data_IF_273264144089
#
_entry.id   IF_273264144089
#
_cell.length_a   1.000
_cell.length_b   1.000
_cell.length_c   1.000
_cell.angle_alpha   90.00
_cell.angle_beta   90.00
_cell.angle_gamma   90.00
#
_symmetry.space_group_name_H-M   'P 1'
#
loop_
_entity.id
_entity.type
_entity.pdbx_description
1 polymer ?
#
# COMPACT_ATOMS: atom_id res chain seq x y z
N UNK A 1 -11.66 12.76 -17.55
CA UNK A 1 -11.57 13.94 -16.78
C UNK A 1 -9.81 14.25 -16.88
N UNK A 2 -8.93 13.95 -16.64
CA UNK A 2 -7.68 13.67 -16.20
C UNK A 2 -7.50 15.41 -16.90
N UNK A 3 -7.15 15.56 -18.58
CA UNK A 3 -6.90 16.49 -19.19
C UNK A 3 -7.53 17.93 -19.08
N UNK A 4 -8.67 17.75 -18.57
CA UNK A 4 -9.90 18.69 -18.21
C UNK A 4 -9.60 19.30 -17.33
N UNK A 5 -9.37 18.79 -16.27
CA UNK A 5 -9.10 19.14 -14.69
C UNK A 5 -7.86 19.30 -14.75
N UNK A 6 -6.70 19.02 -15.82
CA UNK A 6 -5.02 19.56 -15.70
C UNK A 6 -4.94 21.29 -16.39
N UNK A 7 -6.47 21.37 -17.73
CA UNK A 7 -6.59 22.41 -18.15
C UNK A 7 -7.13 23.49 -16.51
N UNK A 8 -7.67 23.02 -16.05
CA UNK A 8 -8.08 23.92 -15.08
C UNK A 8 -7.87 23.89 -14.21
N UNK A 9 -6.86 23.58 -13.40
CA UNK A 9 -5.48 23.94 -12.71
C UNK A 9 -4.99 24.89 -13.07
N UNK A 10 -4.44 24.74 -14.84
CA UNK A 10 -3.14 25.93 -15.16
C UNK A 10 -4.07 27.16 -15.77
N UNK A 11 -5.41 27.03 -15.52
CA UNK A 11 -6.01 28.25 -16.21
C UNK A 11 -6.50 29.02 -15.33
N UNK A 12 -6.44 28.28 -13.93
CA UNK A 12 -6.94 28.87 -12.63
C UNK A 12 -6.13 29.56 -11.45
N UNK A 13 -5.31 30.21 -11.51
CA UNK A 13 -4.29 30.58 -10.89
C UNK A 13 -4.97 30.73 -9.30
N UNK A 14 -6.11 30.91 -8.82
CA UNK A 14 -6.68 30.72 -7.80
C UNK A 14 -6.78 29.25 -7.25
N UNK A 15 -6.40 28.16 -8.34
CA UNK A 15 -6.85 27.11 -7.95
C UNK A 15 -5.68 26.79 -7.37
N UNK A 16 -4.69 26.74 -8.02
CA UNK A 16 -3.34 26.71 -7.11
C UNK A 16 -3.04 26.71 -5.94
N UNK A 17 -3.55 28.14 -5.70
CA UNK A 17 -3.47 28.40 -4.34
C UNK A 17 -4.58 28.14 -3.01
N UNK A 18 -5.74 27.71 -3.95
CA UNK A 18 -6.85 27.43 -3.02
C UNK A 18 -7.18 26.13 -2.93
N UNK A 19 -5.83 25.03 -3.42
CA UNK A 19 -6.22 23.17 -2.97
C UNK A 19 -7.48 22.67 -3.67
N UNK A 20 -8.31 23.15 -4.40
CA UNK A 20 -9.32 22.68 -4.97
C UNK A 20 -9.61 21.46 -5.31
N UNK A 21 -8.36 20.96 -6.05
CA UNK A 21 -8.38 19.48 -6.35
C UNK A 21 -7.88 18.34 -5.48
N UNK A 22 -6.93 18.95 -4.24
CA UNK A 22 -6.61 18.49 -3.01
C UNK A 22 -8.17 18.16 -2.13
N UNK A 23 -8.99 19.13 -2.00
CA UNK A 23 -9.78 18.83 -1.10
C UNK A 23 -11.10 18.29 -2.07
N UNK A 24 -11.28 18.46 -3.11
CA UNK A 24 -12.27 17.38 -3.31
C UNK A 24 -11.49 15.78 -4.00
N UNK A 25 -10.46 15.63 -3.84
CA UNK A 25 -10.28 14.33 -4.03
C UNK A 25 -10.16 13.51 -2.41
N UNK A 26 -9.85 14.49 -1.07
CA UNK A 26 -10.56 14.45 0.35
C UNK A 26 -11.76 14.00 0.45
N UNK A 27 -12.31 14.98 0.06
CA UNK A 27 -14.07 14.38 0.06
C UNK A 27 -14.49 13.12 -0.91
N UNK A 28 -13.95 13.26 -2.11
CA UNK A 28 -14.29 11.92 -2.30
C UNK A 28 -13.95 10.46 -1.65
N UNK A 29 -12.99 10.63 -1.37
CA UNK A 29 -12.19 9.74 -0.57
C UNK A 29 -13.00 9.25 1.47
N UNK A 30 -12.98 10.59 1.27
CA UNK A 30 -14.54 10.32 2.93
C UNK A 30 -15.50 9.78 2.20
N UNK A 31 -16.46 10.16 1.54
CA UNK A 31 -17.58 9.70 0.53
C UNK A 31 -17.11 8.30 0.67
N UNK A 32 -16.20 7.82 -0.28
CA UNK A 32 -16.32 6.42 -0.69
C UNK A 32 -16.17 5.45 0.62
N UNK A 33 -15.04 5.75 1.28
CA UNK A 33 -14.80 5.23 2.49
C UNK A 33 -15.36 5.13 4.07
N UNK A 34 -16.02 6.18 3.50
CA UNK A 34 -17.25 6.41 4.48
C UNK A 34 -16.39 6.70 6.36
N UNK A 35 -15.13 7.36 6.04
CA UNK A 35 -14.29 8.16 7.04
C UNK A 35 -14.01 9.39 7.21
N UNK A 36 -13.87 10.07 8.84
CA UNK A 36 -14.23 11.28 8.82
C UNK A 36 -13.26 12.11 8.18
N UNK A 37 -11.44 11.62 8.06
CA UNK A 37 -10.42 12.35 7.73
C UNK A 37 -10.03 11.85 6.74
N UNK A 38 -9.92 12.57 5.37
CA UNK A 38 -8.31 12.47 4.78
C UNK A 38 -7.57 13.33 4.22
N UNK A 39 -6.33 12.73 4.18
CA UNK A 39 -5.24 13.69 3.96
C UNK A 39 -4.27 13.18 3.01
N UNK A 40 -4.59 13.96 1.72
CA UNK A 40 -3.73 13.69 0.50
C UNK A 40 -2.59 14.27 0.64
N UNK A 41 -1.73 13.23 -0.01
CA UNK A 41 -0.20 13.57 0.35
C UNK A 41 1.04 13.15 -0.92
N UNK A 42 2.14 13.60 -0.91
CA UNK A 42 2.74 13.44 -2.17
C UNK A 42 3.22 11.99 -2.63
N UNK A 43 3.16 11.06 -1.83
CA UNK A 43 3.41 9.55 -1.86
C UNK A 43 3.21 9.03 -0.97
N UNK A 44 2.71 7.60 -1.23
CA UNK A 44 2.45 6.46 -0.05
C UNK A 44 3.28 6.27 0.73
N UNK A 45 4.57 6.35 0.69
CA UNK A 45 5.82 6.38 1.28
C UNK A 45 5.88 7.67 2.42
N UNK A 46 5.43 9.13 1.78
CA UNK A 46 4.90 10.01 2.74
C UNK A 46 4.15 9.57 3.97
N UNK A 47 3.06 9.63 3.67
CA UNK A 47 1.76 8.63 4.17
C UNK A 47 2.30 8.18 5.16
N UNK A 48 2.66 6.66 4.99
CA UNK A 48 3.32 6.21 6.47
C UNK A 48 3.86 7.03 7.14
N UNK A 49 5.07 7.78 6.56
CA UNK A 49 6.01 8.57 7.50
C UNK A 49 4.99 8.94 8.71
N UNK A 50 4.06 10.11 7.66
CA UNK A 50 2.91 11.03 8.51
C UNK A 50 1.89 10.17 9.46
N UNK A 51 1.28 8.65 9.46
CA UNK A 51 0.69 8.04 9.98
C UNK A 51 2.01 7.54 11.23
N UNK A 52 2.69 7.04 11.11
CA UNK A 52 3.99 6.75 12.22
C UNK A 52 4.34 7.65 13.03
N UNK A 53 4.51 8.88 12.81
CA UNK A 53 4.53 10.44 13.49
C UNK A 53 3.15 10.84 14.39
N UNK A 54 1.83 10.83 13.54
CA UNK A 54 0.33 11.06 14.10
C UNK A 54 0.39 9.82 15.31
N UNK A 55 0.97 8.34 15.14
CA UNK A 55 0.96 7.41 16.70
C UNK A 55 1.62 7.69 17.27
N UNK A 56 2.76 8.68 17.20
CA UNK A 56 3.44 8.66 17.98
C UNK A 56 4.98 8.13 18.12
N UNK A 57 5.56 7.26 17.07
CA UNK A 57 6.61 6.80 17.03
C UNK A 57 7.59 7.43 17.21
N UNK A 58 8.71 7.07 18.01
CA UNK A 58 10.05 7.93 18.38
C UNK A 58 11.21 7.05 18.64
N UNK A 59 12.50 7.55 18.24
CA UNK A 59 13.20 6.57 18.48
C UNK A 59 13.43 5.44 20.02
N UNK A 60 13.70 4.62 19.52
CA UNK A 60 14.27 3.39 20.76
C UNK A 60 12.36 2.34 20.75
N UNK A 61 11.45 3.27 20.11
CA UNK A 61 10.11 2.12 19.85
C UNK A 61 10.38 0.83 19.42
N UNK A 62 9.49 -0.05 19.09
CA UNK A 62 9.48 -1.04 18.01
C UNK A 62 8.23 -0.68 17.29
N UNK A 63 8.55 -1.11 16.08
CA UNK A 63 6.72 -1.52 15.05
C UNK A 63 6.84 -2.28 14.44
N UNK A 64 5.71 -3.39 14.55
CA UNK A 64 5.52 -5.01 13.86
C UNK A 64 5.44 -4.45 12.61
N UNK A 65 5.76 -5.31 11.30
CA UNK A 65 4.96 -5.39 10.16
C UNK A 65 5.73 -6.89 9.37
N UNK A 66 4.89 -6.73 8.34
CA UNK A 66 5.16 -8.22 7.33
C UNK A 66 6.31 -8.11 6.41
N UNK A 67 7.38 -8.96 6.74
CA UNK A 67 8.39 -9.54 6.13
C UNK A 67 8.19 -9.34 4.63
N UNK A 68 6.90 -9.10 3.94
CA UNK A 68 6.68 -9.53 2.41
C UNK A 68 5.53 -7.57 1.97
N UNK A 69 6.96 -7.16 1.93
CA UNK A 69 6.34 -5.46 1.80
C UNK A 69 7.57 -5.14 0.99
N UNK A 70 7.53 -3.95 0.32
CA UNK A 70 8.62 -2.83 0.04
C UNK A 70 8.83 -2.18 1.22
N UNK A 71 10.47 -2.00 1.17
CA UNK A 71 11.43 -1.54 2.59
C UNK A 71 10.32 -0.47 2.96
N UNK A 72 9.63 0.27 2.77
CA UNK A 72 9.26 1.69 2.89
C UNK A 72 8.72 1.42 4.65
N UNK A 73 7.76 0.39 5.04
CA UNK A 73 7.15 0.54 6.03
C UNK A 73 8.27 0.67 7.12
N UNK A 74 9.25 -0.17 6.69
CA UNK A 74 10.73 -1.01 7.36
C UNK A 74 11.60 0.72 7.55
N UNK A 75 12.15 0.94 6.17
CA UNK A 75 12.65 1.78 6.07
C UNK A 75 12.41 3.18 6.68
N UNK A 76 11.26 3.73 7.05
CA UNK A 76 10.47 4.76 7.52
C UNK A 76 10.82 4.55 9.06
N UNK A 77 10.37 3.67 9.83
CA UNK A 77 10.30 3.26 10.99
C UNK A 77 11.95 3.23 11.39
N UNK A 78 13.01 3.01 10.75
CA UNK A 78 14.19 2.95 10.50
C UNK A 78 14.77 3.75 10.49
N UNK A 79 14.55 5.37 9.64
CA UNK A 79 14.96 6.77 9.75
C UNK A 79 14.35 7.83 11.21
N UNK A 80 13.67 6.64 11.29
CA UNK A 80 12.51 7.20 13.27
C UNK A 80 13.15 7.06 13.78
N UNK A 81 14.34 6.35 13.75
CA UNK A 81 14.88 6.09 14.78
C UNK A 81 14.28 4.35 15.87
N UNK A 82 13.34 4.07 15.40
CA UNK A 82 12.52 2.61 15.08
C UNK A 82 13.05 1.41 14.94
N UNK A 83 12.83 0.49 15.74
CA UNK A 83 13.12 -0.62 15.60
C UNK A 83 12.37 -1.50 14.95
N UNK A 84 12.71 -2.23 13.73
CA UNK A 84 11.20 -3.23 12.72
C UNK A 84 11.13 -4.83 13.43
N UNK A 85 10.34 -5.03 13.47
CA UNK A 85 9.84 -6.50 14.05
C UNK A 85 9.19 -7.00 13.55
N UNK A 86 10.18 -8.00 12.49
CA UNK A 86 8.74 -8.99 11.41
C UNK A 86 7.94 -10.08 11.97
N UNK A 87 6.94 -10.33 11.56
CA UNK A 87 5.80 -10.97 12.21
C UNK A 87 5.80 -11.96 10.34
N UNK A 88 5.57 -13.34 10.89
CA UNK A 88 5.61 -13.90 9.74
C UNK A 88 4.13 -14.44 9.00
N UNK A 89 3.75 -14.54 7.92
CA UNK A 89 2.64 -14.64 6.79
C UNK A 89 2.06 -15.93 7.32
N UNK A 90 0.92 -15.97 7.01
CA UNK A 90 -0.20 -17.09 6.54
C UNK A 90 0.43 -17.36 5.21
N UNK A 91 0.53 -18.83 5.06
CA UNK A 91 0.96 -19.46 3.44
C UNK A 91 0.00 -19.23 2.49
N UNK A 92 -1.72 -19.28 2.58
CA UNK A 92 -2.08 -19.01 1.40
C UNK A 92 -2.69 -18.01 1.20
N UNK A 93 -2.66 -16.83 2.29
CA UNK A 93 -2.70 -15.39 1.47
C UNK A 93 -1.55 -14.69 1.51
N UNK A 94 -0.74 -15.08 2.08
CA UNK A 94 0.54 -14.30 2.18
C UNK A 94 0.69 -13.20 2.90
N UNK A 95 -0.34 -12.96 3.25
CA UNK A 95 -0.59 -11.20 4.33
C UNK A 95 -0.26 -11.89 5.90
N UNK A 96 0.55 -11.06 6.41
CA UNK A 96 0.81 -10.91 8.02
C UNK A 96 -0.20 -11.86 9.05
N UNK A 97 0.22 -12.61 9.53
CA UNK A 97 -0.25 -13.34 10.49
C UNK A 97 -0.56 -12.89 12.10
N UNK A 98 -1.63 -12.72 12.22
CA UNK A 98 -2.04 -12.67 13.77
C UNK A 98 -1.66 -12.66 14.72
N UNK A 99 -1.48 -14.15 14.77
CA UNK A 99 -1.08 -14.71 15.91
C UNK A 99 0.37 -14.43 15.76
N UNK A 100 1.37 -14.51 14.97
CA UNK A 100 2.92 -14.18 14.67
C UNK A 100 2.89 -12.51 15.60
N UNK A 101 1.91 -11.82 15.09
CA UNK A 101 2.09 -10.34 15.72
C UNK A 101 1.92 -10.63 17.13
N UNK A 102 0.85 -10.93 17.63
CA UNK A 102 0.81 -11.00 19.28
C UNK A 102 1.84 -11.86 20.25
N UNK A 103 2.85 -12.72 19.15
CA UNK A 103 3.85 -13.42 19.95
C UNK A 103 4.64 -12.52 20.07
N UNK A 104 5.13 -11.74 19.50
CA UNK A 104 6.12 -10.10 19.26
C UNK A 104 5.74 -9.41 19.94
N UNK A 105 4.65 -8.79 20.44
CA UNK A 105 4.76 -7.56 21.11
C UNK A 105 5.20 -7.63 22.42
N UNK A 106 5.97 -6.47 22.42
CA UNK A 106 7.05 -5.65 23.70
C UNK A 106 6.05 -4.67 24.43
N UNK A 107 7.02 -4.47 25.83
CA UNK A 107 6.59 -2.87 25.98
C UNK A 107 6.58 -1.69 25.66
N UNK A 108 7.76 -2.06 24.05
CA UNK A 108 8.23 -0.76 23.06
C UNK A 108 7.72 -0.89 21.92
N UNK A 109 6.57 -1.80 21.61
CA UNK A 109 5.95 -2.04 20.60
C UNK A 109 4.36 -0.89 20.82
N UNK A 110 5.45 0.19 19.65
CA UNK A 110 4.54 1.80 19.41
C UNK A 110 3.33 1.13 18.33
N UNK A 111 3.19 0.62 16.85
CA UNK A 111 2.65 0.28 16.40
C UNK A 111 2.74 -0.54 15.32
N UNK A 112 1.38 -1.32 14.69
CA UNK A 112 1.52 -3.00 14.34
C UNK A 112 0.79 -1.98 12.63
N UNK A 113 1.66 -2.54 11.77
CA UNK A 113 1.60 -2.07 10.38
C UNK A 113 1.30 -3.65 9.22
N UNK A 114 0.21 -3.62 9.39
CA UNK A 114 -0.42 -4.69 8.39
C UNK A 114 -0.22 -4.01 6.85
N UNK A 115 0.42 -4.80 6.36
CA UNK A 115 0.39 -4.68 4.58
C UNK A 115 -1.04 -5.64 3.92
N UNK A 116 -2.20 -4.99 3.77
CA UNK A 116 -3.14 -5.99 2.81
C UNK A 116 -2.13 -6.32 1.41
N UNK A 117 -1.33 -7.56 1.42
CA UNK A 117 -0.90 -7.30 0.01
C UNK A 117 -1.22 -8.01 -1.16
N UNK A 118 -0.53 -7.42 -2.43
CA UNK A 118 -0.71 -8.18 -3.81
C UNK A 118 -2.30 -7.69 -4.15
N UNK A 119 -3.24 -7.19 -3.44
CA UNK A 119 -4.62 -6.58 -3.31
C UNK A 119 -5.31 -7.26 -2.38
N UNK A 120 -5.37 -8.56 -2.12
CA UNK A 120 -5.83 -8.99 -0.76
C UNK A 120 -6.18 -8.48 0.60
N UNK A 121 -6.87 -8.32 1.16
CA UNK A 121 -7.02 -7.98 2.62
C UNK A 121 -6.52 -8.42 3.75
N UNK A 122 -5.75 -7.95 4.75
CA UNK A 122 -5.31 -8.22 6.11
C UNK A 122 -6.98 -9.15 6.74
N UNK A 123 -6.79 -9.95 7.82
CA UNK A 123 -7.21 -10.51 8.76
C UNK A 123 -7.28 -8.97 9.98
N UNK A 124 -8.35 -7.71 9.03
CA UNK A 124 -8.37 -6.86 9.79
C UNK A 124 -8.84 -6.79 11.35
N UNK A 125 -9.86 -7.52 11.52
CA UNK A 125 -10.41 -7.78 12.65
C UNK A 125 -9.66 -8.29 13.64
N UNK A 126 -9.07 -9.57 13.62
CA UNK A 126 -7.88 -9.95 14.64
C UNK A 126 -7.05 -9.31 14.85
N UNK A 127 -6.23 -8.21 14.15
CA UNK A 127 -5.42 -7.13 14.24
C UNK A 127 -5.61 -6.15 14.85
N UNK A 128 -6.91 -5.99 14.61
CA UNK A 128 -7.32 -4.44 15.35
C UNK A 128 -7.65 -5.06 16.71
N UNK A 129 -8.22 -6.16 16.94
CA UNK A 129 -8.75 -7.08 18.71
C UNK A 129 -7.23 -6.99 19.29
N UNK A 130 -6.12 -7.48 18.47
CA UNK A 130 -4.75 -7.26 19.51
C UNK A 130 -4.33 -5.96 19.45
N UNK A 131 -4.56 -4.95 18.32
CA UNK A 131 -4.11 -3.15 18.68
C UNK A 131 -4.97 -2.76 20.00
N UNK A 132 -6.29 -3.28 19.99
CA UNK A 132 -7.10 -2.73 21.65
C UNK A 132 -6.91 -3.63 22.55
N UNK A 133 -6.12 -4.94 22.42
CA UNK A 133 -5.96 -5.50 23.74
C UNK A 133 -5.12 -4.56 24.68
N UNK A 134 -3.95 -4.59 23.40
CA UNK A 134 -2.50 -3.96 23.83
C UNK A 134 -2.44 -2.73 23.60
N UNK A 135 -3.54 -1.68 23.67
CA UNK A 135 -3.46 -0.20 23.06
C UNK A 135 -2.04 0.58 22.41
N UNK A 136 -2.28 -0.51 21.13
CA UNK A 136 -1.39 -0.27 19.93
C UNK A 136 -2.06 0.11 18.97
N UNK A 137 -1.72 1.36 18.15
CA UNK A 137 -2.41 1.75 16.73
C UNK A 137 -1.88 0.83 16.07
N UNK A 138 -2.77 0.82 14.86
CA UNK A 138 -3.03 -0.09 13.81
C UNK A 138 -2.44 0.75 12.63
N UNK A 139 -1.69 0.94 12.02
CA UNK A 139 -1.54 1.28 10.34
C UNK A 139 -1.34 1.10 9.66
N UNK A 140 -3.17 0.63 8.55
CA UNK A 140 -3.23 -0.29 7.33
C UNK A 140 -2.67 0.26 6.03
N UNK A 141 -1.41 -0.56 6.32
CA UNK A 141 -0.98 -0.19 4.44
C UNK A 141 -1.97 -1.22 3.25
N UNK A 142 -2.43 -0.05 2.26
CA UNK A 142 -3.61 -0.19 1.38
C UNK A 142 -3.05 0.22 0.28
N UNK A 143 -2.05 0.13 -0.07
CA UNK A 143 -1.05 0.52 -1.35
C UNK A 143 -1.36 -0.31 -2.35
N UNK A 144 -1.48 -1.52 -2.11
CA UNK A 144 -1.82 -2.38 -2.72
C UNK A 144 -3.38 -2.64 -3.54
N UNK A 145 -3.90 -2.25 -2.21
CA UNK A 145 -5.64 -2.77 -1.83
C UNK A 145 -6.88 -2.28 -2.55
N UNK A 146 -7.04 -1.06 -3.09
CA UNK A 146 -8.22 0.03 -3.35
C UNK A 146 -8.88 -1.35 -3.45
N UNK A 147 -10.26 -0.50 -2.96
CA UNK A 147 -11.44 -1.14 -3.17
C UNK A 147 -11.64 -2.57 -3.06
N UNK A 148 -10.32 -3.37 -2.24
CA UNK A 148 -10.34 -4.55 -1.58
C UNK A 148 -11.53 -4.51 -0.25
N UNK A 149 -12.60 -5.70 -0.04
CA UNK A 149 -13.18 -5.45 0.78
C UNK A 149 -12.74 -7.05 2.23
N UNK A 150 -13.13 -6.41 3.26
CA UNK A 150 -12.98 -7.43 3.72
C UNK A 150 -14.33 -7.73 5.02
N UNK A 151 -14.96 -8.72 4.77
CA UNK A 151 -16.40 -9.18 5.50
C UNK A 151 -17.20 -7.91 4.78
N UNK A 152 -17.30 -7.71 3.68
CA UNK A 152 -18.60 -6.66 3.00
C UNK A 152 -17.53 -4.93 3.71
N UNK A 153 -16.60 -4.89 4.05
CA UNK A 153 -16.34 -3.28 4.14
C UNK A 153 -15.22 -2.85 3.52
N UNK A 154 -14.93 -2.06 2.92
CA UNK A 154 -13.42 -1.52 2.24
C UNK A 154 -12.14 -1.60 3.45
N UNK A 155 -11.23 -2.18 2.77
CA UNK A 155 -9.99 -1.59 3.59
C UNK A 155 -9.59 -0.59 3.47
N UNK A 156 -8.83 -0.48 4.81
CA UNK A 156 -8.59 1.19 5.54
C UNK A 156 -9.81 1.75 6.00
N UNK A 157 -10.97 1.38 6.98
CA UNK A 157 -11.91 1.89 7.40
C UNK A 157 -11.64 1.31 8.80
N UNK A 158 -11.44 0.68 9.27
CA UNK A 158 -11.47 -0.05 10.18
C UNK A 158 -9.74 -0.11 11.21
N UNK A 159 -8.74 -0.08 10.60
CA UNK A 159 -7.74 0.45 11.12
C UNK A 159 -7.39 2.09 12.13
N UNK A 160 -6.74 2.42 13.10
CA UNK A 160 -6.38 3.51 13.07
C UNK A 160 -6.24 4.70 12.30
N UNK A 161 -5.79 4.44 11.48
CA UNK A 161 -4.67 5.23 10.16
C UNK A 161 -4.85 3.94 9.23
N UNK A 162 -4.93 4.64 7.83
CA UNK A 162 -4.77 3.88 6.62
C UNK A 162 -3.78 4.31 5.88
N UNK A 163 -3.40 4.19 5.03
CA UNK A 163 -2.37 4.24 3.96
C UNK A 163 -3.38 4.30 2.39
N UNK A 164 -3.45 4.79 1.28
CA UNK A 164 -3.61 4.39 0.01
C UNK A 164 -2.29 5.09 -0.92
N UNK A 165 -1.75 4.47 -1.94
CA UNK A 165 -0.68 5.17 -2.69
C UNK A 165 -1.51 5.30 -4.58
N UNK A 166 -0.74 6.34 -5.11
CA UNK A 166 -1.33 6.96 -6.06
C UNK A 166 0.32 6.37 -7.40
N UNK A 167 1.11 5.99 -6.69
CA UNK A 167 2.00 5.48 -7.74
C UNK A 167 1.87 4.82 -8.69
N UNK A 168 2.75 5.30 -9.75
CA UNK A 168 2.55 4.71 -11.47
C UNK A 168 1.46 3.42 -11.86
N UNK A 169 2.07 2.58 -10.61
CA UNK A 169 1.43 0.90 -11.24
C UNK A 169 0.44 0.65 -10.40
N UNK A 170 0.03 1.54 -9.05
CA UNK A 170 -1.27 1.05 -8.56
C UNK A 170 -2.63 1.37 -9.37
N UNK A 171 -3.54 0.87 -8.89
CA UNK A 171 -5.28 0.98 -9.40
C UNK A 171 -5.13 2.55 -9.60
N UNK A 172 -5.02 3.01 -8.98
CA UNK A 172 -5.34 4.80 -9.57
C UNK A 172 -3.61 5.30 -9.39
N UNK A 173 -3.31 6.12 -10.58
CA UNK A 173 -2.08 6.95 -10.72
C UNK A 173 -2.27 7.65 -10.93
N UNK A 174 -1.54 9.15 -10.30
CA UNK A 174 -0.99 10.70 -10.68
C UNK A 174 0.62 10.55 -10.59
N UNK A 175 1.33 9.12 -11.08
CA UNK A 175 2.61 9.27 -11.15
C UNK A 175 3.56 8.85 -9.57
N UNK A 176 2.73 10.04 -8.72
CA UNK A 176 3.05 9.86 -7.36
C UNK A 176 2.21 10.67 -6.20
N UNK A 177 2.11 10.21 -5.60
CA UNK A 177 0.82 10.43 -4.57
C UNK A 177 0.67 9.47 -3.52
N UNK A 178 -0.49 9.35 -2.15
CA UNK A 178 -0.90 9.05 -1.87
C UNK A 178 -1.94 9.45 -0.87
N UNK A 179 -2.84 9.03 -0.13
CA UNK A 179 -3.71 9.58 0.71
C UNK A 179 -3.93 8.95 2.20
N UNK A 180 -4.26 9.28 3.24
CA UNK A 180 -4.20 8.44 4.31
C UNK A 180 -5.48 9.21 5.37
N UNK A 181 -6.70 7.91 5.36
CA UNK A 181 -7.69 7.85 5.94
C UNK A 181 -7.70 7.84 7.67
N UNK A 182 -8.38 8.17 8.34
CA UNK A 182 -8.95 8.33 9.60
C UNK A 182 -10.05 8.29 10.38
N UNK A 183 -10.58 7.79 11.09
CA UNK A 183 -11.78 8.51 11.82
C UNK A 183 -11.36 9.14 13.41
N UNK A 184 -9.94 9.12 13.55
CA UNK A 184 -9.78 10.34 14.69
C UNK A 184 -8.95 11.30 14.34
N UNK A 185 -9.79 12.08 15.08
CA UNK A 185 -9.42 13.68 14.61
C UNK A 185 -7.96 13.80 14.84
N UNK A 186 -7.50 13.67 16.35
CA UNK A 186 -6.37 13.77 16.61
C UNK A 186 -5.05 13.11 15.95
N UNK A 187 -5.11 12.15 15.26
CA UNK A 187 -4.47 11.56 14.12
C UNK A 187 -4.37 12.33 12.95
N UNK A 188 -5.62 12.78 12.38
CA UNK A 188 -5.84 13.78 11.15
C UNK A 188 -5.07 15.16 11.50
N UNK A 189 -4.88 15.29 12.51
CA UNK A 189 -4.40 16.86 13.03
C UNK A 189 -3.09 16.64 13.04
N UNK A 190 -2.40 15.48 13.43
CA UNK A 190 -0.86 15.46 13.55
C UNK A 190 -0.64 14.82 12.31
N UNK A 191 -1.06 13.84 11.67
CA UNK A 191 -0.42 13.82 10.60
C UNK A 191 -0.68 15.17 9.02
N UNK A 192 -1.99 15.67 9.31
CA UNK A 192 -1.63 16.86 8.35
C UNK A 192 -0.64 18.00 9.08
N UNK A 193 -0.62 18.72 10.14
CA UNK A 193 0.72 19.10 10.18
C UNK A 193 2.07 18.83 10.15
N UNK A 194 2.03 17.22 10.26
CA UNK A 194 3.40 16.65 9.55
C UNK A 194 3.80 16.98 8.77
N UNK A 195 2.45 16.47 7.41
CA UNK A 195 2.97 16.91 5.63
C UNK A 195 2.83 17.93 5.67
N UNK A 196 2.13 19.42 6.33
CA UNK A 196 1.82 20.67 5.93
C UNK A 196 2.97 21.24 6.24
N UNK A 197 4.10 20.84 7.38
CA UNK A 197 5.61 21.59 7.57
C UNK A 197 4.85 21.86 8.92
N UNK A 198 4.37 21.52 10.05
CA UNK A 198 4.44 21.98 11.16
C UNK A 198 3.34 22.78 11.41
N UNK A 199 2.64 23.33 10.76
CA UNK A 199 2.08 25.02 10.96
C UNK A 199 0.62 25.04 11.93
N UNK A 200 0.54 25.56 12.98
CA UNK A 200 -0.33 25.55 13.94
C UNK A 200 -1.97 25.92 13.75
N UNK A 201 -2.17 26.49 12.45
CA UNK A 201 -3.68 26.60 11.80
C UNK A 201 -3.91 25.40 11.04
N UNK A 202 -3.27 24.74 10.73
CA UNK A 202 -3.34 23.63 9.83
C UNK A 202 -4.55 22.70 11.13
N UNK A 203 -5.38 22.06 10.44
CA UNK A 203 -6.93 21.10 11.42
C UNK A 203 -6.82 19.82 10.85
N UNK A 204 -7.56 18.80 10.92
CA UNK A 204 -8.29 17.93 10.29
C UNK A 204 -8.97 17.96 8.58
N UNK A 205 -9.79 19.29 8.74
CA UNK A 205 -10.14 19.35 7.70
C UNK A 205 -9.69 20.67 6.87
N UNK A 206 -8.81 21.10 7.27
CA UNK A 206 -7.87 22.08 6.53
C UNK A 206 -6.68 22.02 6.48
N UNK A 207 -6.21 21.72 4.72
CA UNK A 207 -5.26 21.54 4.12
C UNK A 207 -4.28 22.82 3.72
N UNK A 208 -5.06 23.68 3.96
CA UNK A 208 -4.57 25.50 3.63
C UNK A 208 -3.86 26.11 4.48
N UNK A 209 -2.65 26.64 4.61
CA UNK A 209 -2.28 27.99 4.94
C UNK A 209 -3.37 29.16 3.73
N UNK A 210 -4.68 29.41 4.73
CA UNK A 210 -5.15 29.79 4.23
C UNK A 210 -5.49 30.87 3.09
N UNK A 211 -6.27 31.64 2.04
CA UNK A 211 -6.01 32.66 1.56
C UNK A 211 -5.78 34.20 2.21
N UNK A 212 -7.25 34.12 2.94
CA UNK A 212 -7.23 35.47 4.07
C UNK A 212 -6.87 34.77 5.47
N UNK A 213 -5.19 35.30 5.42
CA UNK A 213 -4.51 35.50 6.53
C UNK A 213 -4.84 35.76 7.55
N UNK A 214 -5.29 35.67 8.76
CA UNK A 214 -5.88 36.70 9.31
C UNK A 214 -4.78 37.55 10.05
N UNK A 215 -5.13 38.69 10.55
CA UNK A 215 -4.27 39.87 10.93
C UNK A 215 -3.06 39.61 11.62
N UNK A 216 -3.36 38.45 12.58
CA UNK A 216 -2.49 38.03 13.55
C UNK A 216 -1.26 37.57 12.80
N UNK A 217 -1.51 36.83 12.05
CA UNK A 217 -0.50 36.01 11.19
C UNK A 217 0.55 36.74 10.45
N UNK A 218 -0.21 38.01 10.30
CA UNK A 218 1.20 39.26 9.53
C UNK A 218 2.09 39.56 10.98
N UNK A 219 1.57 39.44 12.04
CA UNK A 219 2.55 40.05 13.17
C UNK A 219 4.09 39.48 13.27
N UNK A 220 4.80 40.42 13.59
CA UNK A 220 6.07 39.57 13.18
C UNK A 220 6.45 39.01 14.49
N UNK A 221 5.39 38.80 15.52
CA UNK A 221 5.73 38.01 17.21
C UNK A 221 4.99 36.61 16.84
N UNK A 222 4.23 36.59 16.06
CA UNK A 222 3.57 35.11 15.80
C UNK A 222 3.31 34.15 15.60
N UNK A 223 4.06 33.24 15.85
CA UNK A 223 4.37 31.54 16.25
C UNK A 223 4.05 30.86 15.18
N UNK A 224 4.10 30.34 13.76
CA UNK A 224 3.77 29.67 12.71
C UNK A 224 3.28 28.59 13.21
N UNK A 225 4.29 27.51 14.34
CA UNK A 225 5.00 26.12 14.14
C UNK A 225 4.54 25.82 15.39
N UNK A 226 3.61 24.72 15.75
CA UNK A 226 3.80 23.93 17.22
C UNK A 226 3.76 22.70 17.05
N UNK A 227 4.53 22.40 15.77
CA UNK A 227 4.56 20.62 15.69
C UNK A 227 6.15 21.07 14.88
N UNK A 228 6.96 19.97 14.84
CA UNK A 228 7.79 19.20 13.38
C UNK A 228 7.06 18.75 12.15
N UNK A 229 7.35 19.51 11.48
CA UNK A 229 6.84 18.73 10.10
C UNK A 229 7.79 19.12 8.59
N UNK A 230 7.57 18.00 7.73
CA UNK A 230 7.86 18.09 6.52
C UNK A 230 7.01 18.60 5.29
N UNK A 231 7.34 18.64 3.88
CA UNK A 231 6.39 19.19 2.92
C UNK A 231 6.11 18.01 2.22
N UNK A 232 5.08 17.11 2.92
CA UNK A 232 4.51 16.29 2.17
C UNK A 232 3.24 16.47 1.13
N UNK A 233 2.72 17.59 1.17
CA UNK A 233 1.94 18.23 0.47
C UNK A 233 1.71 17.63 -0.98
N UNK A 234 0.29 17.18 -1.28
CA UNK A 234 0.10 16.63 -2.91
C UNK A 234 -0.38 17.92 -3.62
N UNK A 235 0.54 18.22 -5.06
CA UNK A 235 0.50 19.09 -5.85
C UNK A 235 -0.91 19.11 -5.99
N UNK A 236 -1.31 20.42 -7.11
CA UNK A 236 -2.78 20.60 -7.53
C UNK A 236 -3.11 19.56 -8.55
N UNK A 237 -1.78 19.38 -9.22
CA UNK A 237 -1.36 18.75 -10.55
C UNK A 237 -2.03 17.70 -10.39
N UNK A 238 -1.03 16.96 -9.33
CA UNK A 238 -1.38 15.38 -8.80
C UNK A 238 -2.58 15.21 -8.47
N UNK A 239 -3.35 15.83 -7.45
CA UNK A 239 -4.70 15.79 -6.98
C UNK A 239 -5.49 15.73 -8.25
N UNK A 240 -5.52 16.76 -9.14
CA UNK A 240 -6.72 16.97 -10.07
C UNK A 240 -6.38 15.44 -11.40
N UNK A 241 -5.19 14.56 -11.02
CA UNK A 241 -4.91 13.02 -11.50
C UNK A 241 -5.47 12.64 -11.13
N UNK A 242 -5.36 12.23 -9.44
CA UNK A 242 -5.62 11.59 -9.12
C UNK A 242 -7.37 11.50 -8.69
N UNK A 243 -8.09 12.44 -8.92
CA UNK A 243 -9.55 12.73 -8.83
C UNK A 243 -10.05 12.13 -10.11
N UNK A 244 -9.51 12.56 -11.06
CA UNK A 244 -10.07 12.10 -12.16
C UNK A 244 -9.78 10.82 -12.56
N UNK A 245 -8.74 10.12 -11.80
CA UNK A 245 -8.43 8.55 -12.15
C UNK A 245 -9.62 7.69 -10.79
N UNK A 246 -9.60 7.79 -9.47
CA UNK A 246 -10.33 8.21 -8.78
C UNK A 246 -12.20 8.01 -8.95
N UNK A 247 -12.27 8.89 -9.50
CA UNK A 247 -13.60 8.13 -10.11
C UNK A 247 -14.23 7.21 -11.13
N UNK A 248 -13.43 6.92 -12.17
CA UNK A 248 -13.19 5.45 -12.81
C UNK A 248 -12.39 4.68 -11.84
N UNK A 249 -12.21 4.56 -10.64
CA UNK A 249 -11.54 3.46 -9.89
C UNK A 249 -12.28 2.23 -9.57
N UNK A 250 -13.43 2.21 -9.60
CA UNK A 250 -14.68 0.74 -9.70
C UNK A 250 -14.29 -0.10 -11.12
N UNK A 251 -14.37 0.58 -11.89
CA UNK A 251 -14.00 0.48 -13.35
C UNK A 251 -12.67 -0.05 -13.81
N UNK A 252 -11.90 0.22 -13.66
CA UNK A 252 -10.28 -0.24 -13.10
C UNK A 252 -9.83 -1.62 -12.18
N UNK A 253 -10.78 -1.17 -10.97
CA UNK A 253 -10.67 -2.61 -9.90
C UNK A 253 -11.13 -3.81 -10.84
N UNK A 254 -12.50 -3.97 -11.30
CA UNK A 254 -13.03 -4.64 -12.19
C UNK A 254 -12.38 -5.18 -13.18
N UNK A 255 -11.49 -4.40 -14.05
CA UNK A 255 -10.90 -5.26 -15.13
C UNK A 255 -9.44 -5.71 -14.73
N UNK A 256 -9.02 -5.16 -13.81
CA UNK A 256 -8.14 -6.42 -12.76
C UNK A 256 -8.67 -7.44 -12.27
N UNK A 257 -9.46 -7.50 -11.87
CA UNK A 257 -10.71 -9.04 -11.30
C UNK A 257 -10.67 -9.85 -12.53
N UNK A 258 -11.10 -9.34 -13.55
CA UNK A 258 -11.84 -10.12 -14.09
C UNK A 258 -10.41 -10.47 -15.54
N UNK A 259 -9.38 -10.05 -15.39
CA UNK A 259 -7.99 -10.14 -15.51
C UNK A 259 -7.27 -11.39 -15.06
N UNK A 260 -7.77 -11.16 -13.99
CA UNK A 260 -7.21 -12.26 -12.26
C UNK A 260 -7.95 -13.63 -12.68
N UNK A 261 -9.37 -13.28 -13.06
CA UNK A 261 -10.53 -15.04 -13.33
C UNK A 261 -9.65 -15.25 -14.68
N UNK A 262 -9.02 -15.15 -15.80
CA UNK A 262 -8.37 -15.63 -17.17
C UNK A 262 -7.05 -16.45 -16.05
N UNK A 263 -6.54 -15.60 -15.36
CA UNK A 263 -5.02 -16.53 -14.64
C UNK A 263 -5.60 -17.63 -13.96
N UNK A 264 -6.61 -17.57 -12.91
CA UNK A 264 -7.29 -18.05 -12.36
C UNK A 264 -7.91 -19.35 -13.10
N UNK A 265 -8.31 -19.59 -14.49
CA UNK A 265 -8.75 -20.11 -15.26
C UNK A 265 -7.66 -20.94 -15.43
N UNK A 266 -6.80 -20.62 -15.93
CA UNK A 266 -5.26 -21.27 -16.33
C UNK A 266 -4.66 -22.16 -15.73
N UNK A 267 -4.60 -21.33 -14.30
CA UNK A 267 -3.82 -22.27 -13.25
C UNK A 267 -4.10 -23.30 -12.37
N UNK A 268 -5.94 -23.27 -12.82
CA UNK A 268 -6.66 -24.58 -12.22
C UNK A 268 -6.23 -25.65 -12.94
N UNK A 269 -5.63 -25.60 -14.07
CA UNK A 269 -5.48 -26.68 -14.69
C UNK A 269 -4.34 -27.39 -14.79
N UNK A 270 -3.37 -26.66 -13.54
CA UNK A 270 -2.17 -27.03 -13.26
C UNK A 270 -1.68 -27.30 -11.99
N UNK A 271 -2.34 -28.30 -11.53
CA UNK A 271 -2.16 -28.58 -10.21
C UNK A 271 -1.06 -28.49 -9.05
N UNK A 272 0.16 -28.43 -9.74
CA UNK A 272 1.10 -27.97 -9.32
C UNK A 272 1.58 -26.60 -8.84
N UNK A 273 0.86 -25.65 -9.36
CA UNK A 273 0.66 -24.21 -8.89
C UNK A 273 -0.38 -24.14 -8.42
N UNK A 274 0.05 -23.46 -6.75
CA UNK A 274 -0.91 -22.79 -6.07
C UNK A 274 -1.15 -21.29 -6.10
N UNK A 275 -2.76 -20.86 -6.56
CA UNK A 275 -2.77 -19.45 -6.07
C UNK A 275 -2.93 -18.61 -4.65
N UNK A 276 -2.15 -17.51 -5.15
CA UNK A 276 -3.17 -16.97 -3.44
C UNK A 276 -4.20 -17.34 -2.96
N UNK A 277 -4.51 -17.56 -1.49
CA UNK A 277 -6.17 -17.86 -1.68
C UNK A 277 -7.32 -16.30 -1.39
N UNK A 278 -8.45 -16.47 -2.00
CA UNK A 278 -8.95 -15.63 -1.18
C UNK A 278 -10.25 -16.17 -0.60
N UNK A 279 -10.40 -16.27 0.20
CA UNK A 279 -11.31 -16.46 1.40
C UNK A 279 -12.79 -16.03 1.23
N UNK A 280 -13.29 -16.78 1.52
CA UNK A 280 -14.78 -16.66 0.49
C UNK A 280 -15.34 -15.13 1.04
N UNK A 281 -14.90 -14.39 2.20
CA UNK A 281 -15.75 -13.16 3.12
C UNK A 281 -15.01 -12.04 2.45
N UNK A 282 -13.79 -12.38 1.31
CA UNK A 282 -12.87 -11.66 1.16
C UNK A 282 -13.08 -11.02 -0.26
N UNK A 283 -12.63 -9.31 -0.61
CA UNK A 283 -12.89 -9.28 -1.69
C UNK A 283 -11.89 -8.91 -2.93
N UNK A 284 -10.85 -9.51 -3.10
CA UNK A 284 -9.90 -9.19 -3.69
C UNK A 284 -9.35 -8.14 -4.95
N UNK A 285 -8.29 -7.31 -4.46
CA UNK A 285 -8.73 -6.23 -5.93
C UNK A 285 -7.45 -6.17 -6.98
N UNK A 286 -6.64 -7.44 -6.73
CA UNK A 286 -6.14 -8.03 -7.42
C UNK A 286 -4.83 -7.20 -8.21
N UNK A 287 -4.15 -6.28 -7.34
CA UNK A 287 -2.59 -5.39 -7.88
C UNK A 287 -2.09 -6.34 -8.67
N UNK A 288 -1.64 -7.58 -8.37
CA UNK A 288 -0.87 -8.78 -9.06
C UNK A 288 -1.91 -9.67 -8.88
N UNK A 289 -1.28 -11.02 -9.79
CA UNK A 289 -1.71 -12.14 -9.49
C UNK A 289 -0.84 -13.21 -9.03
N UNK A 290 -0.73 -13.77 -7.39
CA UNK A 290 0.57 -14.07 -7.04
C UNK A 290 0.15 -15.85 -6.88
N UNK A 291 1.46 -16.71 -7.67
CA UNK A 291 1.20 -17.69 -7.77
C UNK A 291 2.82 -18.58 -7.35
N UNK A 292 2.58 -19.34 -6.58
CA UNK A 292 3.62 -20.03 -6.48
C UNK A 292 3.34 -21.12 -7.06
N UNK A 293 4.63 -21.26 -8.00
CA UNK A 293 5.53 -22.06 -8.77
C UNK A 293 5.69 -23.72 -7.80
N UNK A 294 5.71 -24.59 -8.74
CA UNK A 294 6.64 -25.85 -8.23
C UNK A 294 7.99 -26.22 -8.54
N UNK A 295 8.94 -24.79 -8.85
CA UNK A 295 10.16 -24.83 -9.15
C UNK A 295 10.50 -24.89 -7.89
N UNK A 296 11.47 -25.94 -7.69
CA UNK A 296 12.24 -26.38 -6.58
C UNK A 296 13.38 -25.26 -6.19
N UNK A 297 13.66 -24.83 -7.45
CA UNK A 297 15.35 -23.88 -7.12
C UNK A 297 15.28 -22.64 -8.24
N UNK A 298 15.92 -21.83 -7.95
CA UNK A 298 16.18 -20.69 -8.75
C UNK A 298 16.22 -20.83 -10.39
N UNK A 299 17.05 -21.61 -10.54
CA UNK A 299 17.11 -22.47 -11.77
C UNK A 299 16.33 -22.68 -12.83
N UNK A 300 15.56 -23.48 -12.07
CA UNK A 300 14.13 -24.00 -12.54
C UNK A 300 13.22 -22.60 -12.83
N UNK A 301 12.94 -21.64 -11.76
CA UNK A 301 12.16 -20.59 -12.01
C UNK A 301 12.88 -20.06 -13.29
N UNK A 302 14.27 -19.74 -13.00
CA UNK A 302 14.67 -18.49 -14.58
C UNK A 302 14.28 -19.38 -15.74
N UNK A 303 14.12 -20.65 -15.77
CA UNK A 303 14.43 -21.54 -16.85
C UNK A 303 12.72 -21.71 -17.19
N UNK A 304 11.79 -21.58 -16.69
CA UNK A 304 10.61 -21.18 -17.06
C UNK A 304 10.33 -19.65 -17.35
N UNK A 305 10.91 -18.55 -17.05
CA UNK A 305 10.69 -17.17 -17.19
C UNK A 305 11.28 -16.74 -18.72
N UNK A 306 13.05 -17.61 -18.57
CA UNK A 306 13.12 -18.14 -20.04
C UNK A 306 12.68 -18.50 -21.26
N UNK A 307 11.76 -19.51 -21.23
CA UNK A 307 10.89 -20.51 -22.28
C UNK A 307 9.82 -19.24 -22.27
N UNK A 308 9.29 -18.87 -21.02
CA UNK A 308 7.83 -17.59 -21.18
C UNK A 308 8.28 -16.55 -22.29
N UNK A 309 9.21 -16.12 -22.30
CA UNK A 309 10.03 -14.93 -22.89
C UNK A 309 10.24 -15.07 -24.20
N UNK A 310 10.86 -16.20 -24.61
CA UNK A 310 10.68 -16.73 -26.42
C UNK A 310 9.88 -17.05 -26.73
N UNK A 311 8.40 -17.69 -25.84
CA UNK A 311 7.49 -17.85 -26.39
C UNK A 311 6.89 -16.04 -26.67
N UNK A 312 7.44 -15.47 -26.49
CA UNK A 312 6.68 -13.84 -26.96
C UNK A 312 5.86 -13.78 -25.64
N UNK A 313 5.50 -14.36 -24.54
CA UNK A 313 5.10 -13.78 -23.51
C UNK A 313 5.81 -12.88 -22.45
N UNK A 314 4.76 -11.59 -21.77
CA UNK A 314 4.73 -10.91 -20.94
C UNK A 314 6.42 -11.00 -19.71
N UNK A 315 6.13 -9.94 -19.46
CA UNK A 315 7.20 -10.09 -17.78
C UNK A 315 5.76 -10.18 -16.83
N UNK A 316 6.67 -11.68 -16.46
CA UNK A 316 6.21 -11.08 -14.67
C UNK A 316 7.39 -11.38 -13.38
N UNK A 317 6.87 -11.25 -12.61
CA UNK A 317 8.19 -10.75 -11.71
C UNK A 317 8.07 -11.84 -10.51
N UNK A 318 9.47 -11.86 -10.00
CA UNK A 318 9.43 -12.75 -8.72
C UNK A 318 8.64 -11.78 -7.42
N UNK A 319 8.41 -12.92 -6.25
CA UNK A 319 8.28 -12.01 -5.31
C UNK A 319 9.60 -11.10 -4.93
N UNK A 320 9.65 -10.36 -4.17
CA UNK A 320 10.35 -9.26 -3.49
C UNK A 320 11.19 -10.34 -2.27
N UNK A 321 12.54 -10.24 -2.44
CA UNK A 321 13.05 -10.92 -0.61
C UNK A 321 12.31 -10.54 0.37
N UNK A 322 12.54 -10.95 1.44
CA UNK A 322 12.30 -10.67 2.42
C UNK A 322 12.90 -9.01 2.99
N UNK A 323 11.59 -8.54 3.58
CA UNK A 323 12.45 -7.12 3.61
C UNK A 323 13.57 -6.91 4.34
N UNK A 324 13.83 -7.69 5.53
CA UNK A 324 15.14 -8.39 6.77
C UNK A 324 16.29 -8.48 5.92
N UNK A 325 16.00 -9.09 4.43
CA UNK A 325 17.11 -9.32 3.59
C UNK A 325 17.96 -8.90 2.80
N UNK A 326 17.00 -7.97 2.70
CA UNK A 326 17.81 -6.71 1.70
C UNK A 326 19.43 -6.23 2.47
N UNK A 327 20.06 -6.02 1.41
CA UNK A 327 21.56 -5.45 1.63
C UNK A 327 21.49 -4.00 2.38
N UNK A 328 20.76 -3.55 2.62
CA UNK A 328 20.81 -2.72 3.99
C UNK A 328 20.27 -2.81 4.99
N UNK A 329 19.04 -3.89 5.48
CA UNK A 329 19.11 -4.20 6.31
C UNK A 329 19.70 -5.12 6.58
N UNK A 330 20.77 -6.01 6.27
CA UNK A 330 21.87 -7.03 6.56
C UNK A 330 22.71 -6.07 7.24
N UNK A 331 23.23 -4.89 6.42
CA UNK A 331 24.13 -3.89 7.38
C UNK A 331 23.60 -3.07 8.52
N UNK A 332 21.84 -3.17 8.77
CA UNK A 332 22.10 -2.44 10.42
C UNK A 332 21.52 -3.29 11.05
N UNK A 333 22.44 -4.94 10.69
CA UNK A 333 22.24 -6.34 11.88
C UNK A 333 21.02 -6.49 11.78
N UNK A 334 19.84 -6.71 10.72
CA UNK A 334 18.55 -6.54 11.21
C UNK A 334 18.52 -8.44 10.02
N UNK A 335 19.77 -9.24 10.13
CA UNK A 335 19.84 -10.41 9.33
C UNK A 335 21.22 -10.91 10.13
N UNK A 336 20.62 -12.13 10.38
CA UNK A 336 21.86 -12.84 10.98
C UNK A 336 21.74 -14.16 10.24
N UNK A 337 23.14 -14.51 9.39
CA UNK A 337 23.07 -15.74 8.69
C UNK A 337 22.88 -16.90 9.10
N UNK A 338 21.91 -17.63 9.08
CA UNK A 338 21.23 -18.73 9.69
C UNK A 338 20.15 -18.91 10.83
N UNK A 339 19.33 -17.54 10.67
CA UNK A 339 18.12 -17.60 11.68
C UNK A 339 17.20 -17.60 10.56
N UNK A 340 16.48 -18.47 10.53
CA UNK A 340 15.36 -18.61 9.59
C UNK A 340 14.37 -17.70 10.34
N UNK A 341 13.90 -16.27 10.07
CA UNK A 341 13.38 -15.42 11.17
C UNK A 341 11.68 -15.37 10.77
N UNK A 342 11.64 -15.75 9.52
CA UNK A 342 10.05 -16.00 9.30
C UNK A 342 10.35 -17.33 7.98
N UNK A 343 9.91 -18.32 8.62
CA UNK A 343 9.91 -19.73 8.17
C UNK A 343 8.90 -19.90 6.70
N UNK A 344 7.73 -19.34 6.71
CA UNK A 344 6.64 -19.17 5.95
C UNK A 344 7.15 -18.48 4.24
N UNK A 345 7.54 -17.14 4.85
CA UNK A 345 7.37 -16.20 4.28
C UNK A 345 9.16 -16.63 3.34
N UNK A 346 10.17 -17.28 3.93
CA UNK A 346 11.15 -17.87 3.09
C UNK A 346 11.03 -19.35 2.61
N UNK A 347 10.13 -20.11 2.70
CA UNK A 347 9.40 -21.04 2.12
C UNK A 347 8.85 -20.59 0.99
N UNK A 348 8.33 -19.56 0.94
CA UNK A 348 7.22 -18.76 -0.42
C UNK A 348 7.67 -18.42 -1.39
N UNK A 349 8.64 -17.36 -0.95
CA UNK A 349 9.39 -16.27 -1.78
C UNK A 349 9.84 -16.74 -2.97
N UNK A 350 10.91 -17.74 -2.99
CA UNK A 350 11.74 -18.18 -3.98
C UNK A 350 10.75 -18.76 -5.15
N UNK A 351 9.79 -19.58 -5.10
CA UNK A 351 8.73 -19.74 -5.93
C UNK A 351 7.96 -19.00 -6.61
N UNK A 352 7.06 -17.77 -5.66
CA UNK A 352 6.31 -16.90 -6.63
C UNK A 352 6.83 -16.25 -7.76
N UNK A 353 5.57 -16.65 -8.15
CA UNK A 353 5.66 -15.56 -9.51
C UNK A 353 4.25 -14.51 -9.80
N UNK A 354 4.39 -13.58 -9.89
CA UNK A 354 3.63 -12.33 -9.74
C UNK A 354 3.13 -11.70 -11.46
N UNK A 355 1.86 -12.36 -11.46
CA UNK A 355 1.63 -11.60 -12.83
C UNK A 355 0.61 -10.62 -13.14
N UNK A 356 1.34 -9.55 -13.73
CA UNK A 356 0.69 -8.37 -14.21
C UNK A 356 -0.89 -8.32 -14.31
N UNK A 357 -1.63 -7.30 -13.81
CA UNK A 357 -3.20 -7.30 -13.73
C UNK A 357 -3.62 -5.93 -14.51
N UNK A 358 -2.43 -4.69 -14.17
CA UNK A 358 -2.55 -3.92 -14.84
C UNK A 358 -2.43 -3.36 -16.18
N UNK A 359 -3.16 -4.62 -17.20
CA UNK A 359 -3.08 -4.16 -18.94
C UNK A 359 -4.57 -3.23 -19.07
N UNK A 360 -4.48 -2.80 -20.37
CA UNK A 360 -5.19 -1.93 -20.80
C UNK A 360 -6.76 -2.21 -20.98
N UNK A 361 -7.03 -3.34 -21.35
CA UNK A 361 -7.98 -4.15 -21.41
C UNK A 361 -8.04 -5.26 -21.47
N UNK A 362 -8.99 -6.23 -21.14
CA UNK A 362 -9.26 -7.59 -21.15
C UNK A 362 -8.52 -8.52 -22.61
N UNK A 363 -9.02 -7.79 -23.68
CA UNK A 363 -8.15 -7.96 -25.00
C UNK A 363 -6.89 -8.52 -25.19
N UNK A 364 -5.98 -7.36 -24.54
CA UNK A 364 -4.89 -7.01 -24.25
C UNK A 364 -4.14 -8.23 -23.73
N UNK A 365 -5.02 -8.37 -22.07
CA UNK A 365 -5.15 -9.37 -21.81
C UNK A 365 -5.09 -10.40 -22.20
N UNK A 366 -5.82 -11.07 -22.46
CA UNK A 366 -5.96 -12.50 -23.46
C UNK A 366 -4.50 -13.15 -24.13
N UNK A 367 -4.21 -12.35 -24.83
CA UNK A 367 -2.83 -12.17 -25.51
C UNK A 367 -1.89 -13.07 -25.12
N UNK A 368 -1.10 -12.21 -24.22
CA UNK A 368 -0.06 -12.64 -22.88
C UNK A 368 -1.11 -13.87 -22.43
N UNK A 369 -2.06 -14.05 -21.71
CA UNK A 369 -2.18 -15.07 -20.50
C UNK A 369 -2.20 -16.56 -21.88
N UNK A 370 -2.62 -16.36 -22.95
CA UNK A 370 -2.85 -17.40 -24.10
C UNK A 370 -1.21 -18.06 -24.04
N UNK A 371 -0.35 -16.83 -24.07
CA UNK A 371 1.08 -17.29 -24.31
C UNK A 371 1.82 -17.93 -23.30
N UNK A 372 1.26 -17.59 -22.27
CA UNK A 372 1.44 -18.04 -20.48
C UNK A 372 0.73 -19.76 -20.63
N UNK A 373 -0.23 -19.82 -21.00
CA UNK A 373 -1.06 -20.82 -21.28
C UNK A 373 0.11 -22.00 -22.26
N UNK A 374 0.51 -21.46 -22.91
CA UNK A 374 1.00 -22.22 -24.15
C UNK A 374 2.60 -22.55 -23.70
N UNK A 375 3.07 -21.66 -22.77
CA UNK A 375 3.86 -22.08 -22.00
C UNK A 375 4.18 -22.89 -21.07
N UNK A 376 3.18 -22.97 -20.11
CA UNK A 376 2.63 -23.97 -19.11
C UNK A 376 2.23 -25.57 -19.94
N UNK A 377 1.84 -25.98 -20.70
CA UNK A 377 2.01 -26.56 -21.22
C UNK A 377 3.04 -27.51 -22.12
N UNK A 378 3.79 -26.93 -22.29
CA UNK A 378 5.26 -27.28 -22.82
C UNK A 378 6.06 -27.69 -21.92
N UNK A 379 6.19 -27.08 -20.70
CA UNK A 379 6.89 -27.32 -19.44
C UNK A 379 6.36 -28.50 -18.93
N UNK A 380 5.05 -28.22 -18.39
CA UNK A 380 4.46 -29.28 -17.05
C UNK A 380 3.24 -30.31 -17.63
N UNK A 381 3.12 -30.57 -18.81
CA UNK A 381 2.34 -31.14 -19.58
C UNK A 381 3.29 -32.38 -20.27
N UNK A 382 4.11 -32.61 -19.65
CA UNK A 382 5.25 -33.65 -20.16
C UNK A 382 4.97 -34.62 -19.16
#
# INVERSE_FOLDING_TARGET
>A
NELKYLKEVLNNSESVRNSAFTDRLEQEFKKKFKTKYAIAVNSGASGLHAAMHAAGVKPGDEIITSPFSVLWDAGIAIIMGAKVIFADIKYGTHNIDPKKIEELITKKTKAIIPVSYHGLPCDIDEIVKIGRKYNIPIIEDNAQSMLAEYKGRFVGVDADISMFSFERTKHISCHEGGILLTNSEEYAVKARKFSGGGFKNLTADKSKLTAKIPLEFQSPDYKRHDDLGLNYRISEFCAAVALAQFEKVKEKVELRRNIANLYQKIFSKFTKFESQENPKDYVHSYFTYAVKSPAKNLNEWKDFYNHHKRNGGDNFYAMMSPVYSEDIMRSLGYFEKNINLCPVTENIQPRCMLFKTNYRSIEEAKIYIKKLEDSLKKIFVR
#
